data_IF_245690037464
#
_entry.id   IF_245690037464
#
_cell.length_a   1.000
_cell.length_b   1.000
_cell.length_c   1.000
_cell.angle_alpha   90.00
_cell.angle_beta   90.00
_cell.angle_gamma   90.00
#
_symmetry.space_group_name_H-M   'P 1'
#
loop_
_entity.id
_entity.type
_entity.pdbx_description
1 polymer ?
#
# COMPACT_ATOMS: atom_id res chain seq x y z
N UNK A 1 5.14 -21.01 -8.07
CA UNK A 1 4.61 -20.34 -6.50
C UNK A 1 4.62 -19.06 -6.37
N UNK A 2 3.67 -18.18 -5.75
CA UNK A 2 4.14 -16.75 -5.38
C UNK A 2 4.87 -16.94 -3.80
N UNK A 3 5.78 -15.83 -3.56
CA UNK A 3 6.20 -15.33 -2.67
C UNK A 3 5.04 -14.65 -1.61
N UNK A 4 5.39 -14.75 -0.47
CA UNK A 4 4.15 -14.64 0.23
C UNK A 4 4.51 -14.08 1.70
N UNK A 5 4.85 -12.98 2.38
CA UNK A 5 5.55 -12.57 3.48
C UNK A 5 4.42 -12.65 4.50
N UNK A 6 4.36 -13.48 6.02
CA UNK A 6 3.27 -13.68 7.02
C UNK A 6 3.86 -12.51 7.74
N UNK A 7 3.89 -12.28 9.10
CA UNK A 7 4.16 -11.54 9.77
C UNK A 7 3.05 -10.59 10.70
N UNK A 8 3.74 -10.08 11.95
CA UNK A 8 3.19 -9.31 12.78
C UNK A 8 3.87 -8.07 13.12
N UNK A 9 2.72 -6.89 13.06
CA UNK A 9 3.40 -5.57 13.55
C UNK A 9 3.63 -5.30 14.97
N UNK A 10 4.91 -5.20 15.18
CA UNK A 10 5.60 -5.06 16.93
C UNK A 10 4.61 -4.06 17.31
N UNK A 11 4.19 -2.92 17.05
CA UNK A 11 3.38 -2.00 17.61
C UNK A 11 2.11 -2.12 17.90
N UNK A 12 1.09 -3.26 17.23
CA UNK A 12 0.37 -3.82 17.26
C UNK A 12 0.08 -4.92 17.40
N UNK A 13 0.74 -6.04 17.11
CA UNK A 13 0.42 -7.34 17.18
C UNK A 13 -0.75 -7.84 16.07
N UNK A 14 -0.76 -6.92 15.24
CA UNK A 14 -1.58 -7.33 13.95
C UNK A 14 -0.91 -8.30 12.82
N UNK A 15 -1.54 -9.22 12.59
CA UNK A 15 -1.26 -10.20 11.88
C UNK A 15 -1.43 -9.37 10.11
N UNK A 16 -0.86 -9.60 9.48
CA UNK A 16 -0.84 -9.69 7.67
C UNK A 16 0.05 -10.57 6.98
N UNK A 17 -0.83 -10.85 5.98
CA UNK A 17 -0.46 -11.49 4.72
C UNK A 17 -0.07 -10.76 3.68
N UNK A 18 0.98 -10.26 3.11
CA UNK A 18 1.09 -9.81 1.21
C UNK A 18 1.79 -10.63 0.42
N UNK A 19 1.29 -10.88 -0.56
CA UNK A 19 1.82 -11.41 -1.72
C UNK A 19 3.21 -10.37 -2.51
N UNK A 20 3.81 -10.83 -2.81
CA UNK A 20 4.63 -10.07 -3.34
C UNK A 20 4.36 -9.88 -4.83
N UNK A 21 4.40 -8.41 -5.15
CA UNK A 21 4.07 -7.65 -6.62
C UNK A 21 5.77 -7.87 -7.19
N UNK A 22 5.94 -8.44 -8.29
CA UNK A 22 7.23 -8.42 -9.19
C UNK A 22 8.03 -7.68 -8.85
N UNK A 23 7.36 -6.63 -8.80
CA UNK A 23 8.26 -5.09 -9.08
C UNK A 23 9.25 -4.76 -7.26
N UNK A 24 8.40 -5.65 -6.60
CA UNK A 24 8.93 -6.07 -5.27
C UNK A 24 9.59 -6.93 -5.09
N UNK A 25 9.82 -7.99 -5.73
CA UNK A 25 10.62 -9.24 -5.60
C UNK A 25 11.99 -8.88 -6.51
N UNK A 26 12.02 -7.99 -7.57
CA UNK A 26 12.64 -7.61 -8.22
C UNK A 26 13.64 -6.66 -7.08
N UNK A 27 13.12 -5.96 -6.39
CA UNK A 27 14.01 -5.15 -5.27
C UNK A 27 14.71 -5.86 -4.45
N UNK A 28 13.79 -7.05 -4.11
CA UNK A 28 14.56 -8.23 -2.81
C UNK A 28 15.63 -8.56 -3.62
N UNK A 29 15.41 -8.90 -4.71
CA UNK A 29 16.55 -9.61 -5.27
C UNK A 29 17.49 -8.86 -5.37
N UNK A 30 17.69 -7.34 -6.01
CA UNK A 30 18.66 -6.72 -6.30
C UNK A 30 19.46 -6.35 -4.60
N UNK A 31 18.67 -6.56 -3.99
CA UNK A 31 19.35 -5.68 -2.32
C UNK A 31 19.56 -7.45 -1.62
N UNK A 32 19.70 -8.39 -2.28
CA UNK A 32 20.01 -9.96 -1.72
C UNK A 32 21.00 -10.04 -1.13
N UNK A 33 21.48 -9.83 0.62
CA UNK A 33 22.85 -9.63 1.12
C UNK A 33 22.91 -9.01 1.49
N UNK A 34 22.98 -7.52 1.11
CA UNK A 34 22.92 -6.39 1.38
C UNK A 34 23.18 -5.65 2.83
N UNK A 35 22.19 -6.34 3.46
CA UNK A 35 21.82 -5.68 4.69
C UNK A 35 22.21 -7.20 5.77
N UNK A 36 22.45 -6.72 7.15
CA UNK A 36 23.09 -7.30 8.17
C UNK A 36 21.53 -8.80 7.97
N UNK A 37 22.32 -9.82 8.28
CA UNK A 37 21.21 -10.86 8.78
C UNK A 37 20.36 -10.80 10.27
N UNK A 38 19.33 -10.49 10.17
CA UNK A 38 18.22 -10.87 9.67
C UNK A 38 17.17 -9.99 8.97
N UNK A 39 17.76 -8.71 8.56
CA UNK A 39 17.10 -7.92 7.63
C UNK A 39 17.09 -8.29 6.42
N UNK A 40 15.96 -7.23 5.64
CA UNK A 40 16.08 -7.37 4.25
C UNK A 40 16.64 -6.22 3.54
N UNK A 41 16.88 -5.18 4.30
CA UNK A 41 16.90 -4.28 3.76
C UNK A 41 17.85 -3.38 4.90
N UNK A 42 18.88 -3.31 4.45
CA UNK A 42 19.78 -2.07 5.61
C UNK A 42 19.09 -0.66 5.25
N UNK A 43 18.44 -0.28 6.86
CA UNK A 43 17.58 1.10 5.90
C UNK A 43 18.51 2.00 7.26
N UNK A 44 18.53 2.91 6.92
CA UNK A 44 18.58 4.33 7.89
C UNK A 44 17.57 4.69 8.69
N UNK A 45 17.65 5.29 9.87
CA UNK A 45 17.06 5.92 10.40
C UNK A 45 15.46 6.68 10.17
N UNK A 46 14.21 6.48 10.69
CA UNK A 46 13.55 6.82 10.01
C UNK A 46 13.55 8.05 10.09
N UNK A 47 14.30 9.28 11.34
CA UNK A 47 14.52 10.75 11.16
C UNK A 47 15.22 10.81 10.06
N UNK A 48 16.60 10.29 9.55
CA UNK A 48 17.38 10.51 8.54
C UNK A 48 16.78 10.16 7.14
N UNK A 49 15.80 9.10 7.23
CA UNK A 49 15.42 8.73 6.04
C UNK A 49 14.41 10.41 5.18
N UNK A 50 13.44 10.70 5.97
CA UNK A 50 12.79 11.98 6.38
C UNK A 50 13.41 14.00 6.00
N UNK A 51 14.55 13.44 6.73
CA UNK A 51 15.64 14.34 6.67
C UNK A 51 16.10 14.95 5.18
N UNK A 52 16.28 13.48 4.57
CA UNK A 52 16.69 12.89 3.25
C UNK A 52 15.53 13.82 1.86
N UNK A 53 14.77 13.24 2.38
CA UNK A 53 12.76 13.43 1.99
C UNK A 53 12.68 15.01 1.57
N UNK A 54 12.88 15.53 2.34
CA UNK A 54 12.84 16.67 2.80
C UNK A 54 13.65 17.83 1.64
N UNK A 55 15.26 17.41 1.85
CA UNK A 55 16.20 17.93 1.52
C UNK A 55 15.81 18.14 -0.49
N UNK A 56 15.52 16.50 -0.80
CA UNK A 56 14.91 16.34 -1.96
C UNK A 56 13.94 17.06 -2.54
N UNK A 57 12.79 16.90 -1.59
CA UNK A 57 11.65 17.42 -2.46
C UNK A 57 11.81 18.89 -2.26
N UNK A 58 12.60 19.33 -1.37
CA UNK A 58 12.86 21.03 -1.64
C UNK A 58 13.84 21.56 -2.41
N UNK A 59 14.78 21.01 -3.72
CA UNK A 59 15.53 20.66 -4.61
C UNK A 59 14.37 20.55 -5.92
N UNK A 60 13.80 19.98 -5.56
CA UNK A 60 12.69 19.69 -6.86
C UNK A 60 11.51 20.53 -6.89
N UNK A 61 11.68 21.48 -6.20
CA UNK A 61 10.87 22.63 -6.07
C UNK A 61 8.94 22.41 -5.30
N UNK A 62 9.33 20.79 -4.74
CA UNK A 62 7.78 20.19 -4.33
C UNK A 62 7.54 20.95 -2.99
N UNK A 63 6.86 21.90 -2.59
CA UNK A 63 6.34 22.59 -1.33
C UNK A 63 5.63 21.71 -0.54
N UNK A 64 4.87 20.54 -0.95
CA UNK A 64 4.17 19.64 0.09
C UNK A 64 5.14 18.45 0.80
N UNK A 65 4.52 18.98 1.81
CA UNK A 65 5.73 17.68 3.24
C UNK A 65 5.71 16.61 3.05
N UNK A 66 6.47 15.85 2.11
CA UNK A 66 6.47 14.01 2.02
C UNK A 66 7.27 13.43 3.00
N UNK A 67 6.66 12.64 3.55
CA UNK A 67 7.56 11.53 4.25
C UNK A 67 7.64 10.17 4.36
N UNK A 68 8.25 9.77 4.63
CA UNK A 68 8.42 7.93 4.76
C UNK A 68 7.02 7.23 4.54
N UNK A 69 6.41 8.20 5.42
CA UNK A 69 4.77 7.43 6.12
C UNK A 69 4.04 7.53 4.61
N UNK A 70 4.70 8.41 3.75
CA UNK A 70 3.30 8.94 2.38
C UNK A 70 3.63 8.07 1.85
N UNK A 71 4.30 7.18 1.12
CA UNK A 71 4.87 5.90 0.60
C UNK A 71 3.73 4.79 1.07
N UNK A 72 3.14 4.86 2.60
CA UNK A 72 2.06 3.25 2.97
C UNK A 72 0.73 4.17 2.36
N UNK A 73 0.60 5.84 2.57
CA UNK A 73 -0.08 6.07 2.26
C UNK A 73 -0.77 5.89 1.15
N UNK A 74 -0.10 6.11 -0.34
CA UNK A 74 0.19 6.27 -1.77
C UNK A 74 0.07 5.03 -2.07
N UNK A 75 0.44 3.46 -1.47
CA UNK A 75 -0.26 2.16 -1.55
C UNK A 75 -1.31 1.86 -1.04
N UNK A 76 -1.86 2.53 0.14
CA UNK A 76 -3.22 2.34 0.72
C UNK A 76 -4.15 2.83 -0.48
N UNK A 77 -4.02 4.19 -0.89
CA UNK A 77 -5.13 5.14 -1.72
C UNK A 77 -5.00 4.28 -3.46
N UNK A 78 -3.33 5.03 -4.23
CA UNK A 78 -3.57 4.38 -5.23
C UNK A 78 -3.31 3.32 -5.86
N UNK A 79 -2.18 2.32 -5.10
CA UNK A 79 -2.37 1.02 -5.46
C UNK A 79 -3.29 -0.27 -4.59
N UNK A 80 -4.11 0.02 -4.29
CA UNK A 80 -4.95 -0.73 -3.40
C UNK A 80 -6.78 0.44 -3.59
N UNK A 81 -7.25 0.92 -3.03
CA UNK A 81 -8.43 1.40 -3.22
C UNK A 81 -8.42 1.79 -4.48
N UNK A 82 -7.98 2.61 -5.44
CA UNK A 82 -8.43 2.64 -6.40
C UNK A 82 -8.66 1.74 -7.59
N UNK A 83 -7.64 1.23 -6.97
CA UNK A 83 -7.69 -0.37 -7.85
C UNK A 83 -8.96 -1.54 -7.52
N UNK A 84 -10.07 -1.17 -6.72
CA UNK A 84 -11.00 -1.53 -6.03
C UNK A 84 -10.89 -2.49 -5.31
N UNK A 85 -9.77 -2.50 -4.53
CA UNK A 85 -9.72 -3.60 -3.55
C UNK A 85 -10.43 -3.29 -2.18
N UNK A 86 -10.99 -3.85 -1.55
CA UNK A 86 -12.11 -3.23 -0.29
C UNK A 86 -11.29 -2.66 0.33
N UNK A 87 -11.84 -1.94 1.03
CA UNK A 87 -10.89 -1.39 2.01
C UNK A 87 -11.11 -2.36 3.66
N UNK A 88 -12.01 -3.13 3.63
CA UNK A 88 -11.14 -4.54 4.30
C UNK A 88 -10.26 -5.43 4.36
N UNK A 89 -10.33 -5.61 3.30
CA UNK A 89 -8.48 -6.07 2.68
C UNK A 89 -7.53 -4.96 2.84
N UNK A 90 -7.69 -3.82 2.74
CA UNK A 90 -6.16 -3.22 2.51
C UNK A 90 -6.40 -2.91 4.13
N UNK A 91 -7.37 -2.98 4.99
CA UNK A 91 -6.61 -2.99 6.37
C UNK A 91 -5.97 -3.80 6.74
N UNK A 92 -6.62 -5.10 6.34
CA UNK A 92 -5.49 -6.63 6.73
C UNK A 92 -3.93 -6.30 5.96
N UNK A 93 -4.21 -5.68 4.91
CA UNK A 93 -2.93 -6.04 4.34
C UNK A 93 -1.76 -4.77 4.86
N UNK A 94 -2.37 -3.87 5.82
CA UNK A 94 -1.59 -3.04 6.19
C UNK A 94 -1.15 -3.16 7.71
N UNK A 95 -2.35 -4.22 8.30
CA UNK A 95 -2.04 -4.33 9.62
C UNK A 95 -2.99 -4.16 10.30
N UNK A 96 -3.46 -3.42 9.88
CA UNK A 96 -4.76 -2.22 11.31
C UNK A 96 -6.04 -3.40 12.15
N UNK A 97 -5.61 -3.49 13.39
CA UNK A 97 -6.43 -4.06 14.10
C UNK A 97 -7.54 -3.63 13.63
N UNK A 98 -8.01 -2.09 14.00
CA UNK A 98 -9.66 -1.63 13.19
C UNK A 98 -9.29 -1.04 11.77
N UNK A 99 -10.82 -1.19 11.15
CA UNK A 99 -10.90 -0.85 9.67
C UNK A 99 -11.12 0.82 9.98
N UNK A 100 -11.12 1.08 11.20
CA UNK A 100 -11.88 2.92 11.16
C UNK A 100 -10.10 3.65 10.81
N UNK A 101 -9.06 2.83 11.39
CA UNK A 101 -7.41 3.84 10.96
C UNK A 101 -7.23 3.65 9.68
N UNK A 102 -8.00 2.42 8.64
CA UNK A 102 -7.53 2.91 7.11
C UNK A 102 -8.93 3.20 6.34
N UNK A 103 -10.04 4.12 7.54
CA UNK A 103 -10.70 4.81 6.72
C UNK A 103 -10.23 6.04 6.54
N UNK A 104 -9.71 6.56 6.93
CA UNK A 104 -8.66 7.26 6.77
C UNK A 104 -8.54 7.66 5.46
N UNK A 105 -8.19 6.69 4.46
CA UNK A 105 -7.87 6.52 2.90
C UNK A 105 -8.87 6.25 1.90
N UNK A 106 -10.03 6.30 2.80
CA UNK A 106 -11.32 5.91 2.04
C UNK A 106 -12.17 7.22 1.57
N UNK A 107 -11.50 8.05 0.82
CA UNK A 107 -12.20 9.11 0.78
C UNK A 107 -12.93 8.42 -0.99
N UNK A 108 -14.28 8.04 -0.79
CA UNK A 108 -15.29 8.06 -1.80
C UNK A 108 -15.89 9.13 -2.47
N UNK A 109 -14.97 8.94 -4.09
CA UNK A 109 -15.18 10.01 -5.34
C UNK A 109 -16.69 9.50 -6.17
N UNK A 110 -17.27 10.49 -6.35
CA UNK A 110 -18.09 10.07 -7.58
C UNK A 110 -17.91 9.10 -8.74
N UNK A 111 -16.55 9.59 -8.80
CA UNK A 111 -15.81 8.23 -10.34
C UNK A 111 -15.71 7.11 -9.62
N UNK A 112 -15.15 6.60 -8.55
CA UNK A 112 -15.34 5.73 -7.83
C UNK A 112 -16.69 4.81 -7.82
N UNK A 113 -17.25 5.80 -8.04
CA UNK A 113 -19.52 5.13 -7.77
C UNK A 113 -19.29 4.90 -8.94
N UNK A 114 -19.39 5.74 -9.58
CA UNK A 114 -19.79 5.12 -11.76
C UNK A 114 -19.14 3.83 -11.89
N UNK A 115 -17.73 3.80 -11.42
CA UNK A 115 -16.77 2.73 -11.88
C UNK A 115 -17.46 1.40 -11.37
N UNK A 116 -17.91 1.36 -10.38
CA UNK A 116 -17.93 0.57 -9.58
C UNK A 116 -19.95 0.21 -9.59
N UNK A 117 -20.62 0.80 -10.23
CA UNK A 117 -21.71 0.56 -10.81
C UNK A 117 -21.74 -0.04 -12.35
N UNK A 118 -20.40 0.46 -13.10
CA UNK A 118 -20.35 -0.02 -14.44
C UNK A 118 -19.90 -1.77 -14.25
N UNK A 119 -18.88 -2.29 -13.38
CA UNK A 119 -18.36 -3.53 -13.26
C UNK A 119 -19.75 -3.97 -12.83
N UNK A 120 -20.94 -3.40 -12.05
CA UNK A 120 -21.77 -4.43 -11.84
C UNK A 120 -22.52 -4.86 -13.07
N UNK A 121 -22.85 -3.60 -14.01
CA UNK A 121 -23.43 -3.58 -15.63
C UNK A 121 -22.96 -4.47 -15.96
N UNK A 122 -21.35 -4.50 -16.37
CA UNK A 122 -20.87 -5.23 -17.13
C UNK A 122 -21.34 -7.37 -16.31
N UNK A 123 -21.33 -7.39 -15.03
CA UNK A 123 -21.47 -8.73 -14.90
C UNK A 123 -22.78 -9.02 -15.25
N UNK A 124 -24.14 -8.17 -15.18
CA UNK A 124 -25.00 -8.30 -15.20
C UNK A 124 -25.45 -8.76 -16.43
N UNK A 125 -24.76 -7.83 -17.41
CA UNK A 125 -25.34 -8.10 -18.78
C UNK A 125 -25.13 -9.38 -19.44
N UNK A 126 -26.35 -10.24 -19.70
CA UNK A 126 -26.31 -11.40 -20.32
C UNK A 126 -26.85 -12.31 -19.32
N UNK A 127 -27.05 -11.56 -17.74
CA UNK A 127 -28.21 -12.45 -16.63
C UNK A 127 -29.73 -12.40 -16.69
N UNK A 128 -29.71 -10.95 -17.18
CA UNK A 128 -31.52 -10.48 -17.19
C UNK A 128 -31.62 -9.90 -18.06
N UNK A 129 -31.05 -10.67 -19.95
CA UNK A 129 -31.18 -10.78 -21.10
C UNK A 129 -32.60 -11.57 -21.12
N UNK A 130 -33.41 -10.61 -21.03
CA UNK A 130 -34.62 -12.10 -21.26
C UNK A 130 -35.35 -11.70 -22.41
#
# INVERSE_FOLDING_TARGET
GHLRIHGNRCKTGGEYTIKFLPAALRLLEKYRGTAPSPLAFDMPKLSSINCSLRRITKQCGISRHITFHAARHTFATTLCLSQGIPLSTVSKMLGHKQITTTQIYAQTTPIMIEDAIDRVESRLDGKFAA
#
